data_IF_482615062792
#
_entry.id   IF_482615062792
#
_cell.length_a   1.000
_cell.length_b   1.000
_cell.length_c   1.000
_cell.angle_alpha   90.00
_cell.angle_beta   90.00
_cell.angle_gamma   90.00
#
_symmetry.space_group_name_H-M   'P 1'
#
loop_
_entity.id
_entity.type
_entity.pdbx_description
1 polymer ?
#
# COMPACT_ATOMS: atom_id res chain seq x y z
N UNK A 1 13.22 -13.53 11.74
CA UNK A 1 11.97 -13.22 10.87
C UNK A 1 11.14 -14.37 10.23
N UNK A 2 11.45 -15.31 10.87
CA UNK A 2 10.75 -16.84 10.01
C UNK A 2 9.90 -17.17 10.27
N UNK A 3 9.09 -16.23 11.60
CA UNK A 3 8.03 -17.15 12.17
C UNK A 3 6.79 -16.22 12.50
N UNK A 4 6.65 -15.03 10.96
CA UNK A 4 5.94 -14.00 11.13
C UNK A 4 4.74 -14.35 10.38
N UNK A 5 3.60 -15.18 11.04
CA UNK A 5 2.43 -14.73 10.41
C UNK A 5 1.37 -14.09 10.03
N UNK A 6 1.99 -12.32 9.88
CA UNK A 6 0.65 -11.66 9.70
C UNK A 6 1.36 -10.04 10.09
N UNK A 7 1.73 -9.24 9.28
CA UNK A 7 2.00 -7.99 9.80
C UNK A 7 0.98 -6.37 9.15
N UNK A 8 0.46 -5.74 9.62
CA UNK A 8 -0.29 -4.43 9.66
C UNK A 8 0.74 -3.40 9.55
N UNK A 9 0.19 -2.25 9.02
CA UNK A 9 1.04 -1.44 8.28
C UNK A 9 0.32 -0.10 8.21
N UNK A 10 0.58 1.23 8.43
CA UNK A 10 0.30 2.80 7.90
C UNK A 10 1.40 3.47 7.20
N UNK A 11 1.40 4.37 7.00
CA UNK A 11 2.10 4.96 6.41
C UNK A 11 3.33 4.76 5.90
N UNK A 12 4.51 5.32 6.01
CA UNK A 12 5.74 4.83 5.54
C UNK A 12 6.11 3.29 5.99
N UNK A 13 6.14 3.28 6.84
CA UNK A 13 5.64 1.72 7.71
C UNK A 13 5.00 0.51 6.35
N UNK A 14 4.24 0.98 5.97
CA UNK A 14 3.80 0.16 4.42
C UNK A 14 4.29 -0.22 3.62
N UNK A 15 5.64 0.65 3.14
CA UNK A 15 6.78 0.65 2.11
C UNK A 15 6.83 -0.81 2.95
N UNK A 16 7.90 -1.21 3.20
CA UNK A 16 8.63 -1.75 4.38
C UNK A 16 7.94 -3.47 4.26
N UNK A 17 6.78 -2.97 4.97
CA UNK A 17 5.82 -4.41 5.33
C UNK A 17 5.28 -4.80 3.58
N UNK A 18 4.99 -4.39 3.14
CA UNK A 18 4.28 -4.56 1.60
C UNK A 18 5.57 -5.26 0.85
N UNK A 19 6.76 -4.97 0.55
CA UNK A 19 8.45 -5.20 0.34
C UNK A 19 8.84 -6.81 0.86
N UNK A 20 8.43 -6.39 2.31
CA UNK A 20 8.65 -7.86 2.78
C UNK A 20 7.21 -8.77 2.54
N UNK A 21 6.32 -8.61 2.30
CA UNK A 21 5.08 -9.64 2.37
C UNK A 21 5.68 -10.22 0.02
N UNK A 22 6.13 -9.58 -0.46
CA UNK A 22 6.49 -9.95 -1.53
C UNK A 22 8.03 -10.53 -1.67
N UNK A 23 8.91 -10.05 -1.08
CA UNK A 23 10.52 -10.23 -1.20
C UNK A 23 10.64 -11.37 0.24
N UNK A 24 9.99 -11.63 1.47
CA UNK A 24 10.23 -12.04 2.34
C UNK A 24 11.41 -11.36 3.10
N UNK A 25 12.12 -12.48 3.70
CA UNK A 25 13.09 -12.42 4.48
C UNK A 25 14.04 -12.39 4.10
N UNK A 26 14.66 -12.75 3.14
CA UNK A 26 15.87 -12.79 2.74
C UNK A 26 15.66 -11.66 1.67
N UNK A 27 14.70 -11.57 1.07
CA UNK A 27 14.95 -9.55 -0.06
C UNK A 27 14.60 -8.75 1.00
N UNK A 28 14.41 -8.41 2.61
CA UNK A 28 14.73 -7.98 3.29
C UNK A 28 16.33 -7.35 3.58
N UNK A 29 16.99 -8.19 3.67
CA UNK A 29 18.73 -7.75 3.61
C UNK A 29 18.43 -6.91 2.67
N UNK A 30 18.00 -6.82 1.19
CA UNK A 30 18.31 -5.95 0.20
C UNK A 30 17.67 -4.74 0.14
N UNK A 31 16.65 -4.48 0.90
CA UNK A 31 15.75 -4.04 1.09
C UNK A 31 16.21 -2.18 1.23
N UNK A 32 17.52 -2.35 1.92
CA UNK A 32 18.32 -1.19 2.55
C UNK A 32 18.58 -0.43 0.78
N UNK A 33 19.55 -1.32 0.46
CA UNK A 33 20.52 -0.77 -0.47
C UNK A 33 19.58 -0.63 -1.82
N UNK A 34 18.72 -1.49 -1.69
CA UNK A 34 17.99 -1.24 -3.37
C UNK A 34 16.66 -0.16 -3.22
N UNK A 35 16.45 -0.13 -1.66
CA UNK A 35 14.84 0.86 -1.56
C UNK A 35 15.38 1.86 -1.38
N UNK A 36 16.17 1.77 0.17
CA UNK A 36 16.43 3.01 0.84
C UNK A 36 17.27 3.93 0.55
N UNK A 37 18.29 3.23 -0.03
CA UNK A 37 20.38 3.68 0.05
C UNK A 37 19.93 4.29 -1.63
N UNK A 38 18.76 3.58 -2.61
CA UNK A 38 19.18 4.36 -3.87
C UNK A 38 19.05 5.61 -4.16
N UNK A 39 19.85 6.30 -3.81
CA UNK A 39 20.57 7.76 -4.47
C UNK A 39 20.72 7.62 -6.23
N UNK A 40 19.75 8.64 -6.61
CA UNK A 40 20.78 8.15 -8.09
C UNK A 40 19.12 9.07 -9.47
N UNK A 41 19.15 10.16 -9.37
CA UNK A 41 18.64 11.42 -10.62
C UNK A 41 17.46 11.68 -10.19
N UNK A 42 16.45 11.16 -9.07
CA UNK A 42 15.03 11.59 -8.83
C UNK A 42 14.87 11.99 -7.43
N UNK A 43 15.63 12.93 -6.97
CA UNK A 43 15.69 13.89 -5.54
C UNK A 43 15.15 13.22 -4.45
N UNK A 44 14.58 11.82 -4.23
CA UNK A 44 14.06 11.39 -3.09
C UNK A 44 14.89 10.56 -2.12
N UNK A 45 15.18 11.32 -1.27
CA UNK A 45 16.13 10.84 -0.21
C UNK A 45 15.30 10.76 0.69
N UNK A 46 14.49 9.26 0.68
CA UNK A 46 13.42 8.67 1.78
C UNK A 46 14.24 8.71 2.99
N UNK A 47 14.28 9.52 3.47
CA UNK A 47 14.43 9.25 5.62
C UNK A 47 13.25 8.98 6.08
N UNK A 48 12.85 7.49 5.75
CA UNK A 48 11.59 6.68 5.99
C UNK A 48 11.43 6.69 7.69
N UNK A 49 12.55 6.63 8.61
CA UNK A 49 12.53 7.10 10.36
C UNK A 49 11.87 8.71 10.41
N UNK A 50 11.80 9.47 9.82
CA UNK A 50 11.45 10.71 10.32
C UNK A 50 9.95 11.52 9.38
N UNK A 51 8.77 11.37 9.93
CA UNK A 51 7.72 11.89 9.37
C UNK A 51 7.92 13.75 9.12
N UNK A 52 8.69 14.02 9.69
CA UNK A 52 9.05 15.42 9.08
C UNK A 52 10.09 15.92 7.75
N UNK A 53 10.98 14.58 7.92
CA UNK A 53 11.80 14.61 6.41
C UNK A 53 11.14 14.37 5.34
N UNK A 54 9.49 13.20 5.55
CA UNK A 54 8.71 12.77 4.40
C UNK A 54 7.96 14.18 3.73
N UNK A 55 7.58 14.63 4.71
CA UNK A 55 6.95 16.17 4.60
C UNK A 55 8.39 17.20 3.87
N UNK A 56 9.54 17.53 4.22
CA UNK A 56 10.36 17.84 3.25
C UNK A 56 10.60 17.58 1.91
N UNK A 57 10.69 16.49 1.81
CA UNK A 57 10.99 15.84 0.58
C UNK A 57 9.80 15.46 -0.51
N UNK A 58 8.33 16.28 0.05
CA UNK A 58 7.56 15.93 -0.80
C UNK A 58 7.20 17.45 -1.13
N UNK A 59 7.72 18.45 0.13
CA UNK A 59 7.50 19.70 -0.17
C UNK A 59 8.53 20.85 -1.58
N UNK A 60 9.79 19.65 -1.36
CA UNK A 60 10.67 20.11 -1.98
C UNK A 60 10.95 19.66 -3.61
N UNK A 61 10.04 19.37 -3.98
CA UNK A 61 10.16 18.90 -5.60
C UNK A 61 8.88 17.72 -6.23
N UNK A 62 8.14 17.46 -5.33
CA UNK A 62 7.05 16.34 -5.78
C UNK A 62 5.29 16.94 -5.52
N UNK A 63 4.94 17.65 -6.53
CA UNK A 63 4.08 18.63 -6.33
C UNK A 63 2.98 17.83 -6.75
N UNK A 64 2.72 16.43 -6.67
CA UNK A 64 1.71 15.15 -7.33
C UNK A 64 2.06 13.89 -6.74
N UNK A 65 0.76 13.59 -5.77
CA UNK A 65 0.73 11.87 -5.56
C UNK A 65 1.03 11.09 -6.80
N UNK A 66 0.40 11.67 -7.57
CA UNK A 66 0.86 10.67 -9.11
C UNK A 66 2.12 9.98 -8.96
N UNK A 67 3.07 11.01 -8.82
CA UNK A 67 4.78 10.50 -8.50
C UNK A 67 5.04 9.71 -7.35
N UNK A 68 4.50 9.57 -6.50
CA UNK A 68 4.93 8.57 -5.06
C UNK A 68 4.46 7.18 -5.77
N UNK A 69 3.19 7.25 -6.25
CA UNK A 69 2.34 5.99 -7.10
C UNK A 69 3.66 5.24 -8.46
N UNK A 70 3.88 6.32 -8.92
CA UNK A 70 4.37 6.03 -10.51
C UNK A 70 6.05 5.25 -10.20
N UNK A 71 6.35 5.90 -8.98
CA UNK A 71 7.89 5.93 -8.66
C UNK A 71 7.70 4.00 -8.06
N UNK A 72 6.90 4.00 -6.59
CA UNK A 72 6.58 2.84 -5.99
C UNK A 72 6.60 2.09 -7.34
N UNK A 73 5.15 1.92 -8.14
CA UNK A 73 5.05 0.89 -9.21
C UNK A 73 6.02 0.92 -10.43
N UNK A 74 6.90 1.91 -11.11
CA UNK A 74 7.96 1.48 -11.31
C UNK A 74 9.26 0.99 -11.02
N UNK A 75 9.81 1.33 -9.88
CA UNK A 75 10.98 1.51 -9.43
C UNK A 75 11.22 0.48 -7.89
N UNK A 76 9.86 0.17 -6.89
CA UNK A 76 10.00 -0.41 -6.04
C UNK A 76 8.89 -1.89 -6.34
N UNK A 77 7.91 -1.92 -6.60
CA UNK A 77 7.01 -3.23 -6.88
C UNK A 77 6.72 -3.51 -8.30
N UNK A 78 7.59 -2.96 -9.43
CA UNK A 78 7.44 -3.51 -10.22
C UNK A 78 6.02 -3.92 -11.32
N UNK A 79 5.40 -3.20 -10.88
CA UNK A 79 3.34 -3.81 -10.99
C UNK A 79 2.66 -4.78 -10.77
N UNK A 80 3.79 -5.06 -9.49
CA UNK A 80 3.32 -6.49 -8.50
C UNK A 80 1.81 -5.83 -7.66
N UNK A 81 1.01 -6.91 -7.86
CA UNK A 81 -0.04 -6.81 -7.54
C UNK A 81 -0.82 -7.49 -6.29
N UNK A 82 -1.81 -7.81 -5.03
CA UNK A 82 -1.86 -8.45 -3.95
C UNK A 82 -1.90 -9.92 -4.24
N UNK A 83 -2.61 -10.50 -5.75
CA UNK A 83 -2.10 -11.45 -6.04
C UNK A 83 -0.59 -12.14 -6.58
N UNK A 84 0.25 -11.46 -6.30
CA UNK A 84 1.76 -11.70 -6.44
C UNK A 84 2.30 -11.91 -4.84
N UNK A 85 1.65 -11.01 -3.53
CA UNK A 85 1.93 -11.55 -2.99
C UNK A 85 1.31 -12.74 -2.29
N UNK A 86 -0.34 -12.72 -2.53
CA UNK A 86 -0.72 -13.88 -1.11
C UNK A 86 0.11 -15.24 -2.27
N UNK A 87 0.70 -15.63 -3.71
CA UNK A 87 1.39 -16.27 -3.71
C UNK A 87 2.18 -16.94 -2.72
N UNK A 88 3.03 -16.17 -1.79
CA UNK A 88 4.01 -16.43 -0.63
C UNK A 88 3.07 -16.92 0.56
N UNK A 89 1.89 -16.82 0.18
CA UNK A 89 1.25 -17.29 1.76
C UNK A 89 1.40 -16.24 3.08
N UNK A 90 2.84 -16.51 3.25
CA UNK A 90 2.88 -15.77 4.96
C UNK A 90 4.30 -14.66 4.43
N UNK A 91 4.28 -13.47 5.08
CA UNK A 91 3.43 -12.77 6.15
C UNK A 91 2.11 -12.81 5.46
N UNK A 92 1.05 -12.61 6.06
CA UNK A 92 -0.22 -12.22 5.65
C UNK A 92 0.17 -10.21 5.84
N UNK A 93 0.30 -9.29 4.59
CA UNK A 93 -0.16 -7.79 4.97
C UNK A 93 -1.07 -7.20 4.79
N UNK A 94 -1.22 -6.72 6.08
CA UNK A 94 -2.26 -5.77 5.36
C UNK A 94 -2.01 -4.15 5.93
N UNK A 95 -2.02 -3.38 4.77
CA UNK A 95 -2.10 -2.13 4.57
C UNK A 95 -3.34 -1.34 4.75
N UNK A 96 -2.86 -0.29 5.77
CA UNK A 96 -4.22 0.69 6.56
C UNK A 96 -3.87 2.02 5.56
N UNK A 97 -4.79 2.66 4.57
CA UNK A 97 -4.97 3.91 4.84
C UNK A 97 -6.49 4.45 5.44
N UNK A 98 -6.39 6.11 5.11
CA UNK A 98 -7.89 7.21 5.74
C UNK A 98 -8.54 6.93 4.61
N UNK A 99 -9.77 6.72 5.00
CA UNK A 99 -10.67 7.02 4.25
C UNK A 99 -11.39 8.27 4.38
N UNK A 100 -11.00 8.89 3.51
CA UNK A 100 -11.42 10.78 3.61
C UNK A 100 -12.93 11.20 4.00
N UNK A 101 -14.08 10.26 3.16
CA UNK A 101 -15.37 10.75 3.23
C UNK A 101 -15.48 10.18 4.37
N UNK A 102 -15.40 9.36 5.02
CA UNK A 102 -15.85 8.52 6.57
C UNK A 102 -15.17 9.00 7.56
N UNK A 103 -13.98 9.02 7.42
CA UNK A 103 -12.52 9.48 8.46
C UNK A 103 -12.74 8.75 9.12
N UNK A 104 -12.33 7.09 8.05
CA UNK A 104 -12.19 6.09 9.03
C UNK A 104 -11.59 5.44 8.34
N UNK A 105 -10.30 4.50 8.67
CA UNK A 105 -9.00 3.66 8.20
C UNK A 105 -9.90 2.58 7.81
N UNK A 106 -8.93 2.54 6.61
CA UNK A 106 -9.86 1.74 5.39
C UNK A 106 -8.86 0.81 4.89
N UNK A 107 -8.82 -0.96 5.54
CA UNK A 107 -7.93 -1.76 5.59
C UNK A 107 -7.86 -2.31 4.43
N UNK A 108 -6.39 -2.72 3.33
CA UNK A 108 -6.61 -3.43 2.49
C UNK A 108 -6.24 -4.83 2.39
N UNK A 109 -7.67 -5.64 2.82
CA UNK A 109 -7.25 -7.06 3.14
C UNK A 109 -8.47 -7.40 2.33
N UNK A 110 -9.22 -8.68 1.99
CA UNK A 110 -10.18 -9.32 1.15
C UNK A 110 -11.33 -9.26 1.29
N UNK A 111 -11.57 -8.87 2.78
CA UNK A 111 -12.90 -8.83 3.25
C UNK A 111 -13.53 -7.54 3.30
N UNK A 112 -12.45 -6.42 3.22
CA UNK A 112 -12.80 -4.96 2.83
C UNK A 112 -13.13 -4.85 1.29
N UNK A 113 -12.46 -5.61 0.50
CA UNK A 113 -12.54 -5.23 -0.77
C UNK A 113 -13.54 -5.93 -1.24
N UNK A 114 -14.10 -7.00 -0.87
CA UNK A 114 -15.39 -7.50 -0.65
C UNK A 114 -16.74 -6.92 -0.39
N UNK A 115 -16.62 -6.15 0.67
CA UNK A 115 -17.62 -5.60 0.99
C UNK A 115 -18.07 -4.28 0.05
N UNK A 116 -16.90 -4.00 -0.47
CA UNK A 116 -17.03 -2.82 -1.70
C UNK A 116 -17.29 -3.98 -3.21
N UNK A 117 -17.56 -4.61 -3.17
CA UNK A 117 -17.13 -5.47 -4.39
C UNK A 117 -16.20 -5.21 -5.66
N UNK A 118 -15.22 -4.88 -4.87
CA UNK A 118 -14.00 -4.98 -5.58
C UNK A 118 -13.07 -6.22 -5.23
N UNK A 119 -12.21 -6.19 -6.36
CA UNK A 119 -10.78 -7.38 -6.51
C UNK A 119 -9.21 -7.13 -5.96
N UNK A 120 -9.57 -7.38 -4.46
CA UNK A 120 -8.41 -7.41 -4.08
C UNK A 120 -6.85 -7.68 -4.92
N UNK A 121 -7.02 -8.95 -5.46
CA UNK A 121 -6.02 -9.59 -5.83
C UNK A 121 -5.51 -9.03 -7.05
N UNK A 122 -6.19 -8.07 -7.66
CA UNK A 122 -6.02 -7.37 -8.63
C UNK A 122 -5.44 -6.24 -8.68
N UNK A 123 -5.77 -5.38 -7.22
CA UNK A 123 -5.08 -3.93 -6.86
C UNK A 123 -3.53 -4.05 -6.98
N UNK A 124 -3.05 -2.98 -7.60
CA UNK A 124 -1.17 -2.44 -7.39
C UNK A 124 -0.93 -2.21 -5.72
N UNK A 125 0.15 -2.60 -5.67
CA UNK A 125 0.46 -2.83 -4.34
C UNK A 125 0.94 -1.46 -3.77
N UNK A 126 1.26 -0.75 -4.91
CA UNK A 126 2.06 0.27 -5.37
C UNK A 126 0.97 1.12 -5.02
N UNK A 127 -0.37 1.51 -5.25
CA UNK A 127 -1.25 1.97 -5.37
C UNK A 127 -2.08 2.39 -3.56
N UNK A 128 -1.71 0.70 -2.85
CA UNK A 128 -2.74 0.70 -1.23
C UNK A 128 -1.64 1.29 -0.47
N UNK A 129 -0.16 1.27 -0.85
CA UNK A 129 1.31 1.91 -0.25
C UNK A 129 1.25 3.36 -0.48
N UNK A 130 0.32 4.17 -1.58
CA UNK A 130 0.85 5.44 -1.48
C UNK A 130 -0.54 5.68 -0.91
N UNK A 131 -1.66 5.09 -1.31
CA UNK A 131 -2.88 5.70 -0.57
C UNK A 131 -2.73 5.85 1.48
N UNK A 132 -1.82 4.50 2.03
CA UNK A 132 -1.31 4.69 3.40
C UNK A 132 -0.60 5.20 3.80
N UNK A 133 0.67 6.01 2.71
CA UNK A 133 1.33 7.18 3.02
C UNK A 133 0.95 8.52 2.87
N UNK A 134 0.09 8.62 2.02
CA UNK A 134 -0.65 9.82 1.72
C UNK A 134 -1.20 10.94 2.88
N UNK A 135 -0.42 12.05 3.05
CA UNK A 135 -0.54 12.73 4.13
C UNK A 135 -1.42 13.63 3.87
N UNK A 136 -2.50 14.09 4.68
CA UNK A 136 -3.58 15.21 4.37
C UNK A 136 -3.60 16.09 3.55
N UNK A 137 -3.41 16.89 2.98
CA UNK A 137 -2.76 18.51 1.97
C UNK A 137 -1.75 17.90 1.36
N UNK A 138 -1.25 17.14 0.95
CA UNK A 138 -0.06 16.86 -0.26
C UNK A 138 -0.05 15.90 -1.36
N UNK A 139 -1.36 15.02 -0.99
CA UNK A 139 -1.68 13.87 -2.25
C UNK A 139 -3.12 14.18 -2.35
N UNK A 140 -3.73 13.51 -4.19
CA UNK A 140 -4.91 13.58 -4.12
C UNK A 140 -5.75 12.44 -3.83
N UNK A 141 -6.78 12.43 -3.54
CA UNK A 141 -6.94 11.23 -2.54
C UNK A 141 -7.40 9.67 -3.77
N UNK A 142 -6.69 8.92 -3.32
CA UNK A 142 -7.04 8.28 -4.20
C UNK A 142 -8.83 7.35 -4.08
N UNK A 143 -9.44 7.34 -4.86
CA UNK A 143 -10.31 6.82 -5.59
C UNK A 143 -10.24 5.51 -5.44
N UNK A 144 -11.09 4.74 -4.61
CA UNK A 144 -11.41 3.55 -4.87
C UNK A 144 -13.10 3.40 -5.55
N UNK A 145 -13.15 2.75 -6.64
CA UNK A 145 -14.27 2.17 -7.18
C UNK A 145 -15.31 1.45 -6.72
N UNK A 146 -15.87 1.71 -6.87
CA UNK A 146 -17.34 1.02 -6.28
C UNK A 146 -18.08 -0.29 -7.24
N UNK A 147 -18.22 -1.71 -7.26
CA UNK A 147 -19.11 -2.00 -8.30
C UNK A 147 -20.04 -3.20 -7.70
N UNK A 148 -20.85 -2.47 -7.44
CA UNK A 148 -22.15 -2.69 -6.69
C UNK A 148 -22.65 -3.95 -7.03
N UNK A 149 -23.04 -3.54 -8.52
CA UNK A 149 -23.43 -4.94 -9.34
C UNK A 149 -22.88 -6.26 -10.03
N UNK A 150 -21.38 -5.82 -9.28
CA UNK A 150 -20.60 -7.05 -9.90
C UNK A 150 -20.47 -7.77 -8.64
N UNK A 151 -20.58 -7.70 -7.44
CA UNK A 151 -20.85 -8.84 -6.10
C UNK A 151 -20.85 -9.73 -6.28
N UNK A 152 -20.03 -11.20 -7.12
CA UNK A 152 -20.29 -12.55 -6.86
C UNK A 152 -20.61 -13.32 -6.24
N UNK A 153 -19.81 -12.86 -5.07
CA UNK A 153 -19.97 -13.41 -3.34
C UNK A 153 -21.32 -13.38 -2.85
N UNK A 154 -21.97 -14.58 -2.40
CA UNK A 154 -22.88 -14.55 -1.46
C UNK A 154 -22.71 -12.85 -0.40
N UNK A 155 -23.64 -12.77 0.43
CA UNK A 155 -23.03 -12.35 1.20
C UNK A 155 -23.20 -13.27 2.72
N UNK A 156 -21.89 -13.17 3.56
CA UNK A 156 -21.94 -14.26 4.54
C UNK A 156 -23.30 -14.26 5.37
N UNK A 157 -23.54 -15.32 5.88
CA UNK A 157 -24.96 -15.51 6.62
C UNK A 157 -25.30 -14.76 7.77
N UNK A 158 -26.51 -13.76 7.57
CA UNK A 158 -26.74 -12.22 8.98
C UNK A 158 -26.14 -11.09 8.10
N UNK A 159 -25.40 -11.02 7.51
CA UNK A 159 -25.34 -9.25 6.58
C UNK A 159 -26.41 -9.36 5.89
N UNK A 160 -27.13 -7.82 6.00
CA UNK A 160 -28.06 -7.40 4.41
C UNK A 160 -27.42 -6.42 3.82
N UNK A 161 -27.99 -6.14 2.91
CA UNK A 161 -27.45 -4.67 2.24
C UNK A 161 -28.41 -4.00 2.63
N UNK A 162 -28.51 -2.59 2.93
CA UNK A 162 -29.03 -1.46 3.18
C UNK A 162 -29.04 -0.28 2.31
#
# INVERSE_FOLDING_TARGET
LDDVGFVTSVSGGSLTAAYFGLQGPEGLKDFRDKVLMRDGEAGLRFSLLNPSNLVRLFAGGLNDGSNLKDWLDRDVFQGATFADMFRRQRPVIWINASNTQYRLAFPFHERAFDAICSDLASYPISEAVAASMAVPLFFAPIVLEKFPDACRQPLPSGMYRH
#
